data_IF_445129749889
#
_entry.id   IF_445129749889
#
_cell.length_a   1.000
_cell.length_b   1.000
_cell.length_c   1.000
_cell.angle_alpha   90.00
_cell.angle_beta   90.00
_cell.angle_gamma   90.00
#
_symmetry.space_group_name_H-M   'P 1'
#
loop_
_entity.id
_entity.type
_entity.pdbx_description
1 polymer ?
#
# COMPACT_ATOMS: atom_id res chain seq x y z
N UNK A 1 -12.02 -2.31 -5.35
CA UNK A 1 -12.63 -0.64 -4.76
C UNK A 1 -12.29 0.21 -6.14
N UNK A 2 -10.84 0.29 -6.64
CA UNK A 2 -10.41 1.24 -7.89
C UNK A 2 -11.02 0.87 -8.98
N UNK A 3 -11.12 -0.15 -9.29
CA UNK A 3 -12.52 -0.77 -10.18
C UNK A 3 -13.87 -0.40 -10.94
N UNK A 4 -14.19 -0.02 -9.25
CA UNK A 4 -15.67 0.53 -9.16
C UNK A 4 -15.72 1.74 -9.50
N UNK A 5 -14.31 2.91 -9.07
CA UNK A 5 -14.26 3.98 -9.83
C UNK A 5 -13.97 5.09 -8.32
N UNK A 6 -13.53 3.95 -7.21
CA UNK A 6 -13.44 5.25 -6.09
C UNK A 6 -11.96 4.78 -5.03
N UNK A 7 -11.54 5.72 -4.84
CA UNK A 7 -9.95 5.55 -3.68
C UNK A 7 -10.59 5.41 -2.52
N UNK A 8 -9.32 4.46 -1.30
CA UNK A 8 -9.74 4.37 0.40
C UNK A 8 -9.40 4.95 0.58
N UNK A 9 -8.05 6.03 0.69
CA UNK A 9 -7.69 7.43 1.13
C UNK A 9 -7.74 7.01 2.78
N UNK A 10 -7.63 5.40 3.30
CA UNK A 10 -6.90 5.50 4.59
C UNK A 10 -7.17 3.99 5.05
N UNK A 11 -5.93 3.62 4.40
CA UNK A 11 -4.90 2.08 3.98
C UNK A 11 -3.99 2.21 5.45
N UNK A 12 -4.15 1.46 6.36
CA UNK A 12 -3.43 1.15 7.56
C UNK A 12 -3.52 0.08 8.17
N UNK A 13 -2.88 -0.23 9.28
CA UNK A 13 -3.23 -1.36 10.23
C UNK A 13 -4.51 -1.97 10.71
N UNK A 14 -4.94 -0.67 10.86
CA UNK A 14 -6.49 -0.81 11.57
C UNK A 14 -7.43 -1.16 10.60
N UNK A 15 -7.66 -0.53 9.54
CA UNK A 15 -7.96 -1.06 8.15
C UNK A 15 -8.42 -2.19 7.81
N UNK A 16 -7.05 -3.09 8.52
CA UNK A 16 -7.02 -4.58 8.10
C UNK A 16 -7.40 -5.31 8.69
N UNK A 17 -8.73 -6.32 8.68
CA UNK A 17 -9.15 -7.50 9.06
C UNK A 17 -8.47 -9.01 9.23
N UNK A 18 -8.04 -9.66 9.58
CA UNK A 18 -7.77 -11.07 9.53
C UNK A 18 -8.35 -11.99 9.61
N UNK A 19 -9.08 -12.63 9.14
CA UNK A 19 -10.15 -13.91 9.48
C UNK A 19 -9.06 -15.33 9.11
N UNK A 20 -8.74 -16.23 10.16
CA UNK A 20 -7.79 -17.34 10.09
C UNK A 20 -9.31 -18.43 9.72
N UNK A 21 -9.90 -19.02 9.11
CA UNK A 21 -10.66 -19.87 9.00
C UNK A 21 -9.59 -21.27 7.93
N UNK A 22 -9.79 -22.14 8.94
CA UNK A 22 -9.19 -23.89 7.96
C UNK A 22 -7.54 -23.55 7.63
N UNK A 23 -6.69 -23.16 8.73
CA UNK A 23 -5.58 -22.58 8.29
C UNK A 23 -5.26 -21.78 6.95
N UNK A 24 -6.05 -20.68 6.69
CA UNK A 24 -6.09 -19.81 5.55
C UNK A 24 -6.19 -18.62 5.93
N UNK A 25 -5.34 -17.71 6.34
CA UNK A 25 -5.90 -16.12 6.34
C UNK A 25 -6.63 -15.54 5.51
N UNK A 26 -7.76 -15.18 5.19
CA UNK A 26 -8.36 -14.24 4.78
C UNK A 26 -8.59 -12.77 5.22
N UNK A 27 -7.73 -11.91 4.29
CA UNK A 27 -7.45 -10.38 4.50
C UNK A 27 -8.61 -9.33 3.83
N UNK A 28 -9.42 -8.87 4.86
CA UNK A 28 -10.35 -7.92 4.45
C UNK A 28 -9.88 -6.65 4.76
N UNK A 29 -10.12 -5.55 3.74
CA UNK A 29 -9.64 -3.94 4.31
C UNK A 29 -11.44 -3.38 4.19
N UNK A 30 -11.38 -2.83 5.66
CA UNK A 30 -12.46 -2.27 6.35
C UNK A 30 -12.06 -0.65 6.54
N UNK A 31 -13.40 0.11 7.17
CA UNK A 31 -13.28 1.31 6.92
C UNK A 31 -13.24 2.29 6.17
N UNK A 32 -14.87 2.11 5.42
CA UNK A 32 -14.91 2.57 4.07
C UNK A 32 -15.29 4.31 3.69
N UNK A 33 -15.42 4.88 5.45
CA UNK A 33 -15.61 6.08 5.70
C UNK A 33 -15.15 7.11 4.72
N UNK A 34 -13.74 7.32 4.49
CA UNK A 34 -13.38 8.24 3.62
C UNK A 34 -12.61 7.59 2.85
N UNK A 35 -13.71 6.83 2.14
CA UNK A 35 -13.53 5.97 0.31
C UNK A 35 -14.28 7.17 -0.44
N UNK A 36 -13.79 7.53 -1.28
CA UNK A 36 -14.47 8.90 -2.57
C UNK A 36 -14.22 8.68 -3.70
N UNK A 37 -15.03 8.82 -4.71
CA UNK A 37 -14.75 8.63 -5.91
C UNK A 37 -13.45 9.26 -6.68
N UNK A 38 -12.37 8.26 -7.73
CA UNK A 38 -11.14 8.98 -7.87
C UNK A 38 -11.48 10.05 -8.59
N UNK A 39 -10.44 11.05 -8.70
CA UNK A 39 -10.53 12.44 -8.87
C UNK A 39 -11.10 13.47 -7.63
N UNK A 40 -11.39 13.29 -6.69
CA UNK A 40 -11.79 13.68 -5.57
C UNK A 40 -10.53 14.53 -5.08
N UNK A 41 -10.88 15.69 -4.50
CA UNK A 41 -9.65 16.67 -3.70
C UNK A 41 -10.59 16.88 -2.78
N UNK A 42 -9.75 17.66 -1.56
CA UNK A 42 -9.87 18.15 -0.59
C UNK A 42 -10.88 17.10 0.81
N UNK A 43 -10.57 15.92 0.76
CA UNK A 43 -11.01 15.05 1.62
C UNK A 43 -10.85 15.07 3.02
N UNK A 44 -9.48 15.48 3.32
CA UNK A 44 -9.22 16.17 4.48
C UNK A 44 -8.87 17.39 5.15
N UNK A 45 -9.03 18.01 5.95
CA UNK A 45 -8.48 18.99 6.19
C UNK A 45 -7.40 19.41 6.12
N UNK A 46 -6.70 21.24 5.95
CA UNK A 46 -5.36 21.04 5.12
C UNK A 46 -4.72 20.82 6.36
N UNK A 47 -3.89 19.94 5.80
CA UNK A 47 -2.30 20.05 7.20
C UNK A 47 -1.05 20.34 6.47
N UNK A 48 0.01 21.14 7.24
CA UNK A 48 0.84 21.00 6.80
C UNK A 48 2.18 19.98 7.61
N UNK A 49 1.51 19.45 8.92
CA UNK A 49 1.80 18.03 9.44
C UNK A 49 1.51 16.88 9.11
N UNK A 50 2.06 16.39 8.06
CA UNK A 50 2.54 15.16 7.76
C UNK A 50 2.60 14.31 8.08
N UNK A 51 3.58 13.85 9.23
CA UNK A 51 3.95 12.91 10.34
C UNK A 51 2.82 12.86 11.14
N UNK A 52 1.70 14.00 11.53
CA UNK A 52 1.17 13.08 12.25
C UNK A 52 -0.09 11.98 11.77
N UNK A 53 0.03 11.91 10.50
CA UNK A 53 -0.26 10.69 9.52
C UNK A 53 0.07 10.50 8.57
N UNK A 54 1.32 9.66 8.77
CA UNK A 54 2.16 9.11 7.85
C UNK A 54 2.23 8.03 7.43
N UNK A 55 0.47 7.45 7.06
CA UNK A 55 0.08 6.43 6.32
C UNK A 55 -0.77 6.78 4.92
N UNK A 56 -0.95 8.83 5.07
CA UNK A 56 -1.87 9.24 4.38
C UNK A 56 -0.72 9.64 3.46
N UNK A 57 -1.44 10.03 2.00
CA UNK A 57 -0.38 10.32 1.35
C UNK A 57 -0.38 12.24 1.28
N UNK A 58 0.58 12.84 0.78
CA UNK A 58 0.94 14.19 1.42
C UNK A 58 0.13 14.94 0.46
N UNK A 59 -0.09 14.32 -0.23
CA UNK A 59 -1.21 15.30 -2.09
C UNK A 59 -2.77 15.34 -0.78
N UNK A 60 -3.09 14.34 -0.29
CA UNK A 60 -4.54 14.80 0.32
C UNK A 60 -4.64 15.51 1.46
N UNK A 61 -3.19 15.34 2.63
CA UNK A 61 -3.53 16.68 3.08
C UNK A 61 -3.10 17.78 2.57
N UNK A 62 -2.17 18.10 2.12
CA UNK A 62 -1.50 19.49 1.14
C UNK A 62 -2.72 19.98 0.42
N UNK A 63 -3.92 19.23 -0.35
CA UNK A 63 -4.78 19.47 -1.34
C UNK A 63 -4.07 20.39 -2.58
N UNK A 64 -2.95 19.05 -3.28
CA UNK A 64 -2.02 19.38 -4.05
C UNK A 64 -2.44 18.48 -5.40
N UNK A 65 -3.14 17.42 -5.32
CA UNK A 65 -3.39 16.64 -6.08
C UNK A 65 -4.68 15.99 -6.01
N UNK A 66 -5.80 15.19 -6.18
CA UNK A 66 -6.70 14.52 -5.73
C UNK A 66 -6.64 12.90 -5.54
N UNK A 67 -7.38 12.20 -4.80
CA UNK A 67 -7.52 11.38 -4.57
C UNK A 67 -7.46 10.24 -6.00
N UNK A 68 -6.73 8.63 -6.05
CA UNK A 68 -6.94 7.53 -6.87
C UNK A 68 -5.66 6.86 -6.14
N UNK A 69 -5.47 5.93 -7.26
CA UNK A 69 -4.83 4.74 -6.91
C UNK A 69 -3.32 5.22 -6.57
N UNK A 70 -2.77 6.49 -6.81
CA UNK A 70 -1.42 6.62 -6.22
C UNK A 70 -1.64 7.19 -4.69
N UNK A 71 -2.90 7.62 -4.02
CA UNK A 71 -2.78 8.06 -2.81
C UNK A 71 -2.82 6.24 -2.33
N UNK A 72 -3.49 5.49 -2.67
CA UNK A 72 -3.67 4.31 -1.63
C UNK A 72 -2.28 3.61 -2.21
N UNK A 73 -1.92 3.46 -3.21
CA UNK A 73 -0.27 3.04 -3.06
C UNK A 73 0.69 3.51 -1.73
N UNK A 74 0.26 4.75 -1.47
CA UNK A 74 1.45 5.16 -1.02
C UNK A 74 1.49 4.53 0.35
N UNK A 75 -0.50 4.48 1.23
CA UNK A 75 -0.76 4.10 1.96
C UNK A 75 -0.32 2.78 2.18
N UNK A 76 -0.35 1.87 0.81
CA UNK A 76 -0.09 0.32 1.23
C UNK A 76 1.23 0.43 1.38
N UNK A 77 2.40 1.11 0.52
CA UNK A 77 3.64 1.12 0.91
C UNK A 77 3.98 1.23 2.13
N UNK A 78 3.17 2.50 3.04
CA UNK A 78 3.28 2.42 4.44
C UNK A 78 2.77 1.19 5.67
N UNK A 79 1.38 0.58 5.05
CA UNK A 79 1.33 -0.72 6.08
C UNK A 79 2.61 -1.71 5.86
N UNK A 80 2.56 -2.02 4.18
CA UNK A 80 3.87 -3.00 4.07
C UNK A 80 5.40 -2.86 4.84
N UNK A 81 5.54 -1.39 4.68
CA UNK A 81 6.96 -1.18 5.31
C UNK A 81 6.66 -1.09 7.60
N UNK A 82 5.47 -1.14 7.99
CA UNK A 82 5.38 -1.43 9.25
C UNK A 82 4.83 -3.21 9.47
N UNK A 83 4.44 -3.44 8.75
CA UNK A 83 4.17 -5.19 8.50
C UNK A 83 5.47 -6.13 8.49
N UNK A 84 5.78 -5.99 7.42
CA UNK A 84 7.43 -6.44 6.90
C UNK A 84 8.61 -5.91 7.05
N UNK A 85 9.26 -5.88 8.50
CA UNK A 85 10.83 -5.79 8.74
C UNK A 85 11.56 -6.01 7.75
N UNK A 86 12.21 -5.83 6.34
CA UNK A 86 12.68 -6.45 5.84
C UNK A 86 14.38 -6.07 5.91
N UNK A 87 14.65 -6.47 6.92
CA UNK A 87 16.33 -6.14 6.94
C UNK A 87 17.27 -6.83 6.31
N UNK A 88 17.69 -5.52 5.30
CA UNK A 88 19.08 -5.88 4.35
C UNK A 88 20.06 -7.09 4.87
N UNK A 89 20.12 -8.50 4.53
CA UNK A 89 21.80 -9.23 5.40
C UNK A 89 21.89 -9.65 3.65
N UNK A 90 23.43 -10.08 3.58
CA UNK A 90 23.93 -10.76 2.72
C UNK A 90 23.15 -12.02 1.66
N UNK A 91 23.28 -12.12 0.66
CA UNK A 91 22.49 -13.52 -0.02
C UNK A 91 20.72 -13.11 -0.35
N UNK A 92 20.52 -11.31 0.25
CA UNK A 92 18.65 -11.76 -0.16
C UNK A 92 18.14 -11.96 -1.20
N UNK A 93 16.92 -12.31 -1.39
CA UNK A 93 16.16 -12.66 -2.58
C UNK A 93 16.38 -11.66 -3.31
N UNK A 94 16.22 -11.70 -4.63
CA UNK A 94 16.29 -10.57 -5.51
C UNK A 94 14.58 -10.21 -5.36
N UNK A 95 13.56 -10.56 -4.92
CA UNK A 95 12.25 -10.12 -5.08
C UNK A 95 11.89 -9.44 -3.91
N UNK A 96 12.81 -9.89 -2.90
CA UNK A 96 12.75 -9.05 -1.69
C UNK A 96 13.67 -7.61 -1.87
N UNK A 97 14.97 -7.88 -2.60
CA UNK A 97 15.07 -6.32 -3.03
C UNK A 97 14.23 -5.29 -3.59
N UNK A 98 13.59 -6.35 -4.89
CA UNK A 98 12.54 -5.40 -5.76
C UNK A 98 11.67 -4.86 -4.86
N UNK A 99 10.83 -5.66 -3.80
CA UNK A 99 9.71 -5.15 -2.96
C UNK A 99 10.34 -3.76 -2.32
N UNK A 100 11.22 -3.85 -1.45
CA UNK A 100 11.73 -2.69 -1.27
C UNK A 100 12.03 -1.12 -1.84
N UNK A 101 12.44 -1.67 -2.81
CA UNK A 101 12.42 -0.67 -4.16
C UNK A 101 10.81 -0.33 -4.52
N UNK A 102 10.18 -0.85 -4.76
CA UNK A 102 9.03 -0.67 -5.13
C UNK A 102 8.30 0.38 -3.90
N UNK A 103 8.50 -0.31 -2.78
CA UNK A 103 7.84 0.50 -1.78
C UNK A 103 8.85 1.83 -1.33
N UNK A 104 9.77 1.91 -2.07
CA UNK A 104 10.38 3.34 -1.83
C UNK A 104 10.00 4.05 -2.54
N UNK A 105 9.67 3.75 -4.02
CA UNK A 105 8.96 4.29 -5.09
C UNK A 105 7.33 4.90 -4.68
N UNK A 106 6.81 4.10 -3.99
CA UNK A 106 5.49 4.46 -3.45
C UNK A 106 5.69 5.24 -3.09
N UNK A 107 6.51 5.58 -2.14
CA UNK A 107 6.49 7.30 -1.39
C UNK A 107 6.98 8.24 -1.92
N UNK A 108 7.14 8.21 -3.12
CA UNK A 108 7.53 9.73 -4.13
C UNK A 108 6.37 10.75 -3.82
N UNK A 109 7.21 11.93 -3.65
CA UNK A 109 6.19 13.10 -3.37
C UNK A 109 4.88 13.10 -4.60
N UNK A 110 5.22 13.21 -5.98
CA UNK A 110 4.76 13.52 -6.62
C UNK A 110 3.94 12.24 -7.06
N UNK A 111 2.78 12.20 -7.01
CA UNK A 111 1.96 10.89 -7.44
C UNK A 111 1.89 10.30 -8.16
N UNK A 112 2.33 10.77 -9.33
CA UNK A 112 2.17 10.25 -11.11
C UNK A 112 3.77 9.65 -11.22
N UNK A 113 4.72 9.91 -9.89
CA UNK A 113 5.60 9.00 -9.94
C UNK A 113 5.46 7.64 -9.62
N UNK A 114 4.56 6.94 -8.55
CA UNK A 114 4.53 5.89 -7.74
C UNK A 114 4.08 5.34 -8.58
N UNK A 115 4.54 3.53 -8.32
CA UNK A 115 4.16 2.59 -9.25
C UNK A 115 2.35 2.59 -9.24
N UNK A 116 2.09 1.69 -10.45
CA UNK A 116 0.66 1.23 -9.83
C UNK A 116 0.64 0.10 -8.97
N UNK A 117 -0.74 -0.05 -8.37
CA UNK A 117 -0.73 -1.45 -7.51
C UNK A 117 -0.81 -2.64 -8.08
N UNK A 118 -0.63 -2.95 -9.54
CA UNK A 118 -0.85 -4.11 -10.40
C UNK A 118 0.84 -4.27 -10.00
N UNK A 119 1.98 -3.46 -9.67
CA UNK A 119 3.48 -3.93 -9.29
C UNK A 119 3.73 -4.35 -8.33
N UNK A 120 2.79 -4.35 -7.18
CA UNK A 120 2.36 -4.53 -5.79
C UNK A 120 2.38 -6.33 -6.22
N UNK A 121 1.20 -6.56 -7.08
CA UNK A 121 0.27 -7.03 -6.60
C UNK A 121 0.95 -8.87 -7.52
N UNK A 122 1.50 -8.16 -8.63
CA UNK A 122 2.43 -9.23 -9.65
C UNK A 122 3.81 -9.35 -9.00
N UNK A 123 4.55 -8.37 -7.95
CA UNK A 123 5.84 -8.85 -6.99
C UNK A 123 5.42 -10.23 -6.07
N UNK A 124 3.93 -9.21 -5.29
CA UNK A 124 4.06 -10.38 -4.21
C UNK A 124 3.44 -11.75 -4.34
N UNK A 125 2.36 -11.88 -5.72
CA UNK A 125 2.56 -13.37 -6.08
C UNK A 125 3.73 -14.06 -6.68
N UNK A 126 4.74 -13.17 -7.43
CA UNK A 126 5.80 -14.10 -7.37
C UNK A 126 6.38 -14.44 -6.20
N UNK A 127 6.73 -13.62 -5.15
CA UNK A 127 7.19 -14.19 -3.88
C UNK A 127 6.64 -15.24 -3.43
N UNK A 128 4.91 -15.14 -3.56
CA UNK A 128 4.29 -16.63 -2.76
C UNK A 128 4.89 -18.11 -3.80
N UNK A 129 4.63 -17.49 -5.21
CA UNK A 129 5.39 -18.72 -6.17
C UNK A 129 6.55 -19.38 -5.32
N UNK A 130 7.56 -18.32 -4.95
CA UNK A 130 9.07 -18.69 -4.65
C UNK A 130 9.44 -19.09 -3.51
N UNK A 131 8.33 -19.04 -2.86
CA UNK A 131 7.85 -19.79 -1.28
C UNK A 131 7.48 -20.95 -1.26
N UNK A 132 6.49 -21.36 -2.13
CA UNK A 132 5.76 -22.78 -2.40
C UNK A 132 6.78 -23.60 -3.21
N UNK A 133 7.06 -22.58 -4.33
CA UNK A 133 8.03 -24.08 -4.84
C UNK A 133 9.49 -24.66 -4.00
N UNK A 134 9.93 -23.75 -3.05
CA UNK A 134 10.70 -23.96 -2.49
C UNK A 134 10.33 -25.31 -1.27
N UNK A 135 9.67 -25.52 -0.87
CA UNK A 135 8.94 -26.30 -0.39
C UNK A 135 8.81 -28.04 -0.30
N UNK A 136 9.06 -28.71 -1.52
CA UNK A 136 9.29 -29.82 -2.44
C UNK A 136 10.56 -30.17 -2.31
N UNK A 137 11.44 -29.72 -1.72
CA UNK A 137 12.89 -30.86 -1.76
C UNK A 137 13.11 -31.42 -0.44
#
# INVERSE_FOLDING_TARGET
MLEKGFAHNDIKGDSVCIQVDNNAPKVTITELGLARRVGTTRIYQHTSDTDMFPWLAPELLLHTHPCGEASDVYSLAHLLKQSLPVRNKPGQRPSLAALRELMRRAHFVTPGKRPRLSAFTDLLQQMHEESTKGTKE
#
